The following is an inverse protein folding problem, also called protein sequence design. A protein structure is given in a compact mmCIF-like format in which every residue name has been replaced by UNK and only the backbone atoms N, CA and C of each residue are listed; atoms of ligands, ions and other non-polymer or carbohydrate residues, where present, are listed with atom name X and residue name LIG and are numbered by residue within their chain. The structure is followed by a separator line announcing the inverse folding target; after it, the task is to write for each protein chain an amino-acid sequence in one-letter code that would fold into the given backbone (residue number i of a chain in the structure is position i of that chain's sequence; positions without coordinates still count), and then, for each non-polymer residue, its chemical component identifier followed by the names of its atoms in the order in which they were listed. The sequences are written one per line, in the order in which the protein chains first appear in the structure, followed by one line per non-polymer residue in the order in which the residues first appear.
data_IF_163827941045
#
_entry.id   IF_163827941045
#
_cell.length_a   1.000
_cell.length_b   1.000
_cell.length_c   1.000
_cell.angle_alpha   90.00
_cell.angle_beta   90.00
_cell.angle_gamma   90.00
#
_symmetry.space_group_name_H-M   'P 1'
#
loop_
_entity.id
_entity.type
_entity.pdbx_description
1 polymer ?
#
# COMPACT_ATOMS: atom_id res chain seq x y z
N UNK A 1 10.01 -1.18 -13.66
CA UNK A 1 9.43 0.03 -13.26
C UNK A 1 8.43 -0.60 -11.97
N UNK A 2 7.71 -0.92 -11.93
CA UNK A 2 6.46 -1.66 -11.17
C UNK A 2 7.30 -1.94 -9.90
N UNK A 3 8.05 -3.16 -9.79
CA UNK A 3 8.83 -2.99 -8.83
C UNK A 3 9.30 -2.39 -7.84
N UNK A 4 9.65 -1.26 -8.19
CA UNK A 4 10.54 -0.19 -7.52
C UNK A 4 9.34 0.50 -6.83
N UNK A 5 8.33 0.80 -7.64
CA UNK A 5 6.74 2.25 -7.26
C UNK A 5 6.22 1.22 -6.39
N UNK A 6 6.47 -0.70 -5.98
CA UNK A 6 5.82 -1.13 -5.30
C UNK A 6 6.81 -1.12 -3.78
N UNK A 7 8.04 -1.17 -4.49
CA UNK A 7 8.64 -0.90 -3.07
C UNK A 7 8.95 0.28 -2.37
N UNK A 8 8.56 1.47 -2.81
CA UNK A 8 9.01 2.94 -2.29
C UNK A 8 7.21 2.62 -1.78
N UNK A 9 6.32 2.25 -2.14
CA UNK A 9 4.92 2.06 -1.82
C UNK A 9 5.20 1.70 -0.34
N UNK A 10 5.53 0.63 -0.28
CA UNK A 10 5.79 0.12 1.31
C UNK A 10 6.75 0.42 1.90
N UNK A 11 7.58 1.10 1.94
CA UNK A 11 8.78 2.06 2.61
C UNK A 11 7.94 3.73 3.06
N UNK A 12 6.84 4.15 1.94
CA UNK A 12 6.28 5.34 2.96
C UNK A 12 5.41 4.88 3.36
N UNK A 13 4.76 3.13 3.66
CA UNK A 13 3.74 2.87 4.15
C UNK A 13 4.06 2.41 5.38
N UNK A 14 5.63 1.92 5.73
CA UNK A 14 6.10 1.19 6.85
C UNK A 14 6.47 3.21 8.03
N UNK A 15 7.03 4.04 6.86
CA UNK A 15 7.30 5.46 7.78
C UNK A 15 6.08 5.97 8.41
N UNK A 16 4.69 5.64 7.45
CA UNK A 16 3.20 6.52 7.61
C UNK A 16 3.19 5.59 9.53
N UNK A 17 3.63 4.47 9.95
CA UNK A 17 3.43 4.11 11.50
C UNK A 17 4.20 4.86 12.27
N UNK A 18 5.25 5.84 11.76
CA UNK A 18 6.06 7.16 12.96
C UNK A 18 5.37 8.04 12.77
N UNK A 19 4.43 8.72 11.36
CA UNK A 19 4.38 9.90 11.44
C UNK A 19 2.89 9.46 10.36
N UNK A 20 1.72 10.15 10.30
CA UNK A 20 0.65 10.00 9.27
C UNK A 20 0.86 10.56 8.02
N UNK A 21 2.09 12.09 8.02
CA UNK A 21 2.33 12.59 6.94
C UNK A 21 2.67 11.72 6.03
N UNK A 22 3.53 10.83 5.99
CA UNK A 22 3.75 9.77 5.20
C UNK A 22 3.04 8.85 4.38
N UNK A 23 1.83 9.10 4.73
CA UNK A 23 0.38 8.70 4.05
C UNK A 23 0.67 9.29 2.68
N UNK A 24 0.94 10.84 3.06
CA UNK A 24 0.36 11.56 1.51
C UNK A 24 1.23 11.06 -0.16
N UNK A 25 2.40 11.50 0.22
CA UNK A 25 3.10 10.13 -0.64
C UNK A 25 2.89 8.77 -0.63
N UNK A 26 2.95 8.35 0.12
CA UNK A 26 1.95 6.44 -0.48
C UNK A 26 0.79 6.59 -1.10
N UNK A 27 0.42 7.32 -0.95
CA UNK A 27 -1.34 8.06 -1.65
C UNK A 27 -1.25 8.07 -3.14
N UNK A 28 0.32 8.73 -3.43
CA UNK A 28 0.80 9.84 -5.01
C UNK A 28 1.39 8.82 -5.48
N UNK A 29 2.04 7.72 -5.09
CA UNK A 29 2.54 6.39 -5.04
C UNK A 29 1.34 5.10 -6.20
N UNK A 30 0.54 5.41 -5.25
CA UNK A 30 0.06 3.90 -5.43
C UNK A 30 -1.13 4.57 -6.73
N UNK A 31 -1.23 5.18 -6.86
CA UNK A 31 -2.16 6.56 -7.92
C UNK A 31 -1.62 6.19 -9.00
N UNK A 32 0.19 6.45 -8.98
CA UNK A 32 0.87 6.85 -10.13
C UNK A 32 0.70 4.75 -10.23
N UNK A 33 1.23 4.22 -9.61
CA UNK A 33 0.90 2.30 -9.51
C UNK A 33 0.04 1.86 -10.67
N UNK A 34 -1.38 2.40 -9.87
CA UNK A 34 -2.50 1.69 -10.35
C UNK A 34 -2.95 2.77 -12.31
N UNK A 35 -2.10 3.78 -12.48
CA UNK A 35 -2.12 4.29 -14.08
C UNK A 35 -1.56 3.05 -14.76
N UNK A 36 -0.20 2.61 -14.36
CA UNK A 36 0.50 1.56 -14.53
C UNK A 36 0.43 0.01 -14.81
N UNK A 37 -0.89 -0.30 -13.79
CA UNK A 37 -1.39 -1.32 -13.24
C UNK A 37 -2.68 -1.04 -12.74
N UNK A 38 -3.82 -1.55 -13.75
CA UNK A 38 -5.20 -2.00 -13.63
C UNK A 38 -5.82 -2.47 -12.14
N UNK A 39 -4.84 -3.65 -12.41
CA UNK A 39 -5.34 -4.02 -11.08
C UNK A 39 -5.00 -3.59 -9.41
N UNK A 40 -4.51 -3.08 -9.59
CA UNK A 40 -4.15 -1.98 -8.32
C UNK A 40 -5.25 -1.09 -7.92
N UNK A 41 -6.09 -0.90 -8.54
CA UNK A 41 -7.20 -0.25 -8.42
C UNK A 41 -7.64 -0.03 -6.57
N UNK A 42 -8.05 -1.20 -5.76
CA UNK A 42 -8.42 -0.82 -4.70
C UNK A 42 -7.13 -0.25 -3.34
N UNK A 43 -5.88 0.05 -4.17
CA UNK A 43 -5.17 0.66 -3.21
C UNK A 43 -5.09 2.08 -2.96
N UNK A 44 -5.26 3.03 -4.00
CA UNK A 44 -4.97 4.25 -3.14
C UNK A 44 -6.57 4.65 -2.24
N UNK A 45 -7.34 4.29 -2.79
CA UNK A 45 -8.88 4.28 -1.76
C UNK A 45 -8.76 3.70 -0.17
N UNK A 46 -8.02 2.59 -0.33
CA UNK A 46 -7.73 2.27 1.01
C UNK A 46 -6.96 2.90 1.90
N UNK A 47 -5.55 3.68 1.10
CA UNK A 47 -4.90 4.62 1.83
C UNK A 47 -5.27 6.20 2.18
N UNK A 48 -6.48 6.73 1.36
CA UNK A 48 -7.64 7.41 1.43
C UNK A 48 -7.84 7.30 2.58
N UNK A 49 -8.85 6.28 2.51
CA UNK A 49 -9.25 6.02 4.02
C UNK A 49 -8.67 5.77 4.78
N UNK A 50 -7.61 5.25 4.94
CA UNK A 50 -6.50 5.23 6.42
C UNK A 50 -5.85 6.19 6.66
N UNK A 51 -5.57 7.38 5.71
CA UNK A 51 -5.80 8.80 6.48
C UNK A 51 -6.89 9.28 6.95
N UNK A 52 -7.82 9.38 6.47
CA UNK A 52 -8.82 9.98 7.42
C UNK A 52 -9.11 9.06 8.92
N UNK A 53 -8.77 7.67 8.82
CA UNK A 53 -8.34 6.95 9.85
C UNK A 53 -7.32 7.38 10.96
N UNK A 54 -6.40 7.83 10.17
CA UNK A 54 -5.10 8.46 10.96
C UNK A 54 -4.80 9.28 12.20
N UNK A 55 -6.66 10.01 11.88
CA UNK A 55 -6.75 10.87 13.42
C UNK A 55 -7.46 10.20 14.75
N UNK A 56 -7.60 8.81 14.38
CA UNK A 56 -8.39 7.89 15.87
C UNK A 56 -7.06 6.76 16.05
N UNK A 57 -7.19 6.21 17.27
CA UNK A 57 -6.16 5.25 18.28
C UNK A 57 -6.30 3.95 17.40
N UNK A 58 -6.84 3.49 15.96
CA UNK A 58 -6.53 2.22 15.26
C UNK A 58 -5.68 2.24 14.38
N UNK A 59 -5.31 3.81 13.90
CA UNK A 59 -4.31 3.96 12.66
C UNK A 59 -3.44 3.09 12.70
N UNK A 60 -2.35 2.37 13.87
CA UNK A 60 -1.45 1.45 13.63
C UNK A 60 -1.39 0.30 13.36
N UNK A 61 -3.34 0.07 13.75
CA UNK A 61 -3.60 -1.71 13.49
C UNK A 61 -3.97 -1.14 12.07
N UNK A 62 -4.64 -0.44 11.15
CA UNK A 62 -5.39 -0.18 9.88
C UNK A 62 -3.89 -0.13 8.83
N UNK A 63 -2.80 0.58 9.10
CA UNK A 63 -1.49 0.39 8.24
C UNK A 63 -1.11 -1.38 8.75
N UNK A 64 -0.94 -2.05 9.75
CA UNK A 64 -0.35 -2.97 9.55
C UNK A 64 -1.15 -3.95 8.42
N UNK A 65 -2.72 -3.92 8.97
CA UNK A 65 -3.97 -5.06 8.14
C UNK A 65 -3.18 -4.66 6.49
N UNK A 66 -2.97 -3.11 6.09
CA UNK A 66 -3.52 -3.16 4.67
C UNK A 66 -1.53 -3.22 4.22
N UNK A 67 -0.69 -3.55 5.57
CA UNK A 67 0.57 -3.62 4.87
C UNK A 67 0.84 -4.95 4.27
N UNK A 68 0.00 -6.12 5.61
CA UNK A 68 -0.33 -7.38 4.92
C UNK A 68 -1.02 -7.82 4.11
N UNK A 69 -2.03 -7.28 3.97
CA UNK A 69 -2.88 -7.68 2.95
C UNK A 69 -1.87 -7.21 1.33
N UNK A 70 -1.17 -6.22 1.47
CA UNK A 70 -0.42 -6.09 0.26
C UNK A 70 0.54 -6.71 -0.18
N UNK A 71 1.01 -7.45 0.88
CA UNK A 71 2.20 -8.13 1.02
C UNK A 71 1.80 -9.67 0.36
N UNK A 72 0.45 -10.63 0.89
CA UNK A 72 -0.11 -11.42 0.69
C UNK A 72 -0.65 -11.63 -0.94
N UNK A 73 -1.12 -10.01 -1.13
CA UNK A 73 -1.59 -10.21 -2.79
C UNK A 73 -0.40 -10.64 -3.96
N UNK A 74 0.75 -9.73 -3.34
CA UNK A 74 2.21 -9.88 -4.24
C UNK A 74 2.69 -11.16 -4.18
N UNK A 75 2.56 -12.21 -2.89
CA UNK A 75 2.93 -13.72 -2.77
C UNK A 75 2.02 -14.55 -3.70
N UNK A 76 0.98 -14.48 -3.64
CA UNK A 76 0.13 -15.10 -4.49
C UNK A 76 0.28 -14.69 -5.78
N UNK A 77 0.23 -13.62 -6.19
CA UNK A 77 0.65 -13.22 -7.71
C UNK A 77 2.00 -13.69 -8.25
N UNK A 78 2.78 -13.94 -7.46
CA UNK A 78 3.88 -14.86 -7.43
C UNK A 78 3.93 -16.23 -8.03
N UNK A 79 3.28 -16.76 -6.66
CA UNK A 79 2.88 -18.13 -7.31
C UNK A 79 2.01 -18.59 -7.95
N UNK A 80 1.51 -17.74 -8.43
CA UNK A 80 0.15 -17.56 -9.79
C UNK A 80 0.58 -18.03 -11.05
N UNK A 81 2.16 -17.06 -11.09
CA UNK A 81 3.05 -16.60 -12.22
C UNK A 81 4.02 -17.37 -12.78
N UNK A 82 4.67 -17.79 -11.09
CA UNK A 82 5.68 -18.80 -11.56
C UNK A 82 5.18 -20.05 -10.25
N UNK A 83 4.56 -20.98 -11.01
CA UNK A 83 4.06 -22.04 -10.23
C UNK A 83 5.91 -23.19 -10.26
N UNK A 84 5.99 -23.06 -9.54
CA UNK A 84 7.40 -24.04 -9.74
C UNK A 84 7.83 -24.74 -10.99
#
# INVERSE_FOLDING_TARGET
METVLFLLLLLFLILSLLSPIFLIPAIGLSALNTMYDKYFLPIPLSLILLLLLGIHEYYTYAVITLTLFLVAMVVLNRLKYHPF
#
